data_IF_216220792407
#
_entry.id   IF_216220792407
#
_cell.length_a   1.000
_cell.length_b   1.000
_cell.length_c   1.000
_cell.angle_alpha   90.00
_cell.angle_beta   90.00
_cell.angle_gamma   90.00
#
_symmetry.space_group_name_H-M   'P 1'
#
loop_
_entity.id
_entity.type
_entity.pdbx_description
1 polymer ?
#
# COMPACT_ATOMS: atom_id res chain seq x y z
N UNK A 1 14.27 9.26 -14.76
CA UNK A 1 14.24 9.81 -13.10
C UNK A 1 13.79 8.29 -12.39
N UNK A 2 14.60 7.40 -11.52
CA UNK A 2 13.99 6.73 -10.57
C UNK A 2 13.09 6.62 -9.90
N UNK A 3 11.58 6.17 -9.26
CA UNK A 3 10.24 6.51 -8.61
C UNK A 3 10.87 6.44 -7.26
N UNK A 4 10.47 7.27 -6.00
CA UNK A 4 11.02 6.93 -5.30
C UNK A 4 9.99 5.75 -4.18
N UNK A 5 10.58 4.91 -3.41
CA UNK A 5 10.01 3.70 -3.06
C UNK A 5 9.24 4.39 -1.93
N UNK A 6 7.77 3.84 -1.84
CA UNK A 6 7.35 4.50 -0.26
C UNK A 6 6.61 2.88 0.29
N UNK A 7 6.14 2.91 1.79
CA UNK A 7 5.39 1.92 2.42
C UNK A 7 3.86 2.42 2.72
N UNK A 8 2.91 2.00 2.35
CA UNK A 8 1.42 2.44 3.08
C UNK A 8 1.42 1.56 4.17
N UNK A 9 0.86 2.24 5.62
CA UNK A 9 1.01 1.60 6.63
C UNK A 9 -0.96 2.25 6.78
N UNK A 10 -1.06 0.84 7.44
CA UNK A 10 -2.62 0.51 7.90
C UNK A 10 -3.87 0.78 5.61
N UNK A 11 -2.50 -0.13 5.43
CA UNK A 11 -2.95 -0.26 3.82
C UNK A 11 -4.37 -0.71 3.64
N UNK A 12 -4.87 -1.64 4.75
CA UNK A 12 -6.34 -2.34 4.33
C UNK A 12 -7.59 -1.54 5.24
N UNK A 13 -6.90 -0.21 5.85
CA UNK A 13 -8.50 0.65 6.33
C UNK A 13 -8.76 1.80 5.26
N UNK A 14 -10.01 2.18 4.74
CA UNK A 14 -10.57 3.28 3.71
C UNK A 14 -9.98 4.55 3.53
N UNK A 15 -8.47 4.84 4.28
CA UNK A 15 -7.59 5.79 3.81
C UNK A 15 -6.47 5.19 3.75
N UNK A 16 -5.75 4.13 3.94
CA UNK A 16 -4.92 3.06 3.10
C UNK A 16 -5.33 2.85 1.73
N UNK A 17 -5.94 2.28 1.98
CA UNK A 17 -6.38 1.88 0.17
C UNK A 17 -6.61 3.15 -0.91
N UNK A 18 -7.27 4.03 -0.10
CA UNK A 18 -7.29 5.26 -1.44
C UNK A 18 -6.03 6.08 -0.98
N UNK A 19 -4.94 5.75 -0.33
CA UNK A 19 -3.39 6.26 -0.99
C UNK A 19 -3.01 5.26 -1.77
N UNK A 20 -3.23 3.75 -1.57
CA UNK A 20 -2.68 3.15 -2.56
C UNK A 20 -3.87 3.08 -3.83
N UNK A 21 -4.62 3.15 -4.26
CA UNK A 21 -5.33 3.70 -5.02
C UNK A 21 -4.73 5.23 -5.84
N UNK A 22 -4.26 6.02 -5.08
CA UNK A 22 -3.38 7.56 -5.75
C UNK A 22 -2.20 7.11 -6.00
N UNK A 23 -1.69 6.26 -5.20
CA UNK A 23 -0.27 5.97 -5.26
C UNK A 23 0.51 4.83 -6.69
N UNK A 24 -0.71 4.08 -7.14
CA UNK A 24 -0.57 3.06 -8.13
C UNK A 24 -0.03 3.39 -9.73
N UNK A 25 -0.35 5.16 -9.33
CA UNK A 25 -0.32 5.89 -11.05
C UNK A 25 0.57 7.21 -10.60
N UNK A 26 1.35 7.07 -9.71
CA UNK A 26 1.76 8.38 -9.38
C UNK A 26 2.90 8.55 -10.14
N UNK A 27 3.33 9.67 -10.75
CA UNK A 27 4.78 9.74 -11.52
C UNK A 27 5.95 9.03 -10.63
N UNK A 28 6.31 9.72 -9.09
CA UNK A 28 6.85 9.93 -8.83
C UNK A 28 6.92 8.72 -7.51
N UNK A 29 6.05 8.10 -7.02
CA UNK A 29 6.28 7.00 -6.55
C UNK A 29 5.76 6.09 -6.61
N UNK A 30 6.12 5.08 -5.94
CA UNK A 30 6.11 3.57 -6.23
C UNK A 30 6.27 2.66 -4.76
N UNK A 31 4.55 1.92 -4.46
CA UNK A 31 4.76 1.50 -3.47
C UNK A 31 5.22 0.04 -3.60
N UNK A 32 6.48 0.02 -2.57
CA UNK A 32 6.74 -1.28 -2.51
C UNK A 32 6.73 -2.07 -1.16
N UNK A 33 6.08 -2.01 -0.36
CA UNK A 33 5.28 -2.28 1.05
C UNK A 33 3.95 -1.70 1.05
N UNK A 34 3.18 -2.68 1.59
CA UNK A 34 1.64 -2.26 2.82
C UNK A 34 1.96 -2.88 3.84
N UNK A 35 1.34 -2.66 4.68
CA UNK A 35 1.16 -2.81 6.36
C UNK A 35 -0.53 -2.83 6.50
N UNK A 36 -0.99 -4.18 7.65
CA UNK A 36 -1.90 -4.23 8.13
C UNK A 36 -2.17 -4.68 9.22
N UNK A 37 -3.27 -5.19 9.93
CA UNK A 37 -3.23 -5.94 11.14
C UNK A 37 -2.18 -7.00 11.16
N UNK A 38 -1.94 -7.65 12.43
CA UNK A 38 -1.38 -8.67 12.18
C UNK A 38 -1.81 -10.19 12.06
N UNK A 39 -3.34 -9.84 12.50
CA UNK A 39 -3.94 -11.39 11.60
C UNK A 39 -3.71 -11.38 9.94
N UNK A 40 -3.32 -10.42 9.45
CA UNK A 40 -2.87 -10.57 7.62
C UNK A 40 -1.43 -10.16 7.49
N UNK A 41 -0.94 -10.82 8.36
CA UNK A 41 0.92 -10.56 7.70
C UNK A 41 0.61 -11.64 6.89
N UNK A 42 1.63 -11.36 6.22
CA UNK A 42 2.23 -12.17 5.09
C UNK A 42 0.98 -13.01 4.36
N UNK A 43 0.12 -12.53 3.95
CA UNK A 43 -0.81 -12.86 3.32
C UNK A 43 -1.39 -11.45 2.53
N UNK A 44 -1.08 -11.86 0.67
CA UNK A 44 -1.43 -11.25 -0.52
C UNK A 44 -2.51 -9.79 0.45
N UNK A 45 -2.38 -8.89 -0.68
CA UNK A 45 -2.89 -7.56 0.38
C UNK A 45 -4.46 -7.42 0.07
N UNK A 46 -4.98 -8.32 -1.37
CA UNK A 46 -6.26 -8.45 -1.76
C UNK A 46 -7.03 -9.25 -0.72
N UNK A 47 -6.49 -10.28 0.47
CA UNK A 47 -6.97 -11.21 1.38
C UNK A 47 -7.57 -10.37 2.46
N UNK A 48 -6.27 -9.00 2.93
CA UNK A 48 -6.70 -8.25 4.32
C UNK A 48 -7.62 -7.40 4.18
N UNK A 49 -7.92 -6.66 2.42
CA UNK A 49 -9.15 -5.93 2.65
C UNK A 49 -10.73 -6.36 2.55
#
# INVERSE_FOLDING_TARGET
MAKIPVGVLGATGTVGQRFVQLLAVHPWFEVVAVTGSERTVGRPYREGV
#
